data_IF_094377369997
#
_entry.id   IF_094377369997
#
_cell.length_a   1.000
_cell.length_b   1.000
_cell.length_c   1.000
_cell.angle_alpha   90.00
_cell.angle_beta   90.00
_cell.angle_gamma   90.00
#
_symmetry.space_group_name_H-M   'P 1'
#
loop_
_entity.id
_entity.type
_entity.pdbx_description
1 polymer ?
#
# COMPACT_ATOMS: atom_id res chain seq x y z
N UNK A 1 5.46 11.97 -20.21
CA UNK A 1 6.00 11.65 -18.87
C UNK A 1 6.06 13.45 -18.15
N UNK A 2 5.73 14.29 -18.48
CA UNK A 2 6.63 15.59 -18.26
C UNK A 2 6.13 16.34 -17.87
N UNK A 3 4.81 16.64 -16.98
CA UNK A 3 4.02 16.79 -15.62
C UNK A 3 4.44 16.54 -15.06
N UNK A 4 4.45 15.30 -14.45
CA UNK A 4 5.24 14.63 -13.29
C UNK A 4 7.01 15.13 -13.06
N UNK A 5 7.57 15.26 -14.07
CA UNK A 5 8.95 16.09 -14.16
C UNK A 5 8.83 17.46 -14.36
N UNK A 6 8.01 17.90 -14.63
CA UNK A 6 7.37 19.82 -14.20
C UNK A 6 7.45 20.17 -12.90
N UNK A 7 6.50 19.38 -12.58
CA UNK A 7 6.16 19.13 -11.29
C UNK A 7 6.83 19.29 -10.25
N UNK A 8 7.88 18.05 -10.58
CA UNK A 8 8.96 17.78 -9.74
C UNK A 8 10.05 19.13 -9.73
N UNK A 9 10.46 19.28 -10.60
CA UNK A 9 11.51 20.94 -11.27
C UNK A 9 11.10 22.05 -10.57
N UNK A 10 9.83 22.03 -10.62
CA UNK A 10 8.90 23.30 -10.06
C UNK A 10 9.10 23.17 -8.53
N UNK A 11 8.41 22.20 -8.33
CA UNK A 11 8.68 21.94 -6.80
C UNK A 11 9.99 22.06 -6.03
N UNK A 12 10.65 21.55 -6.13
CA UNK A 12 11.86 21.93 -6.45
C UNK A 12 12.78 23.46 -6.34
N UNK A 13 12.22 24.41 -6.90
CA UNK A 13 12.47 25.02 -7.37
C UNK A 13 11.95 26.28 -6.44
N UNK A 14 10.49 25.81 -5.95
CA UNK A 14 10.29 26.56 -4.97
C UNK A 14 10.59 26.14 -3.53
N UNK A 15 10.64 24.94 -3.33
CA UNK A 15 11.39 24.67 -1.57
C UNK A 15 12.83 25.36 -1.65
N UNK A 16 13.35 25.74 -2.29
CA UNK A 16 14.48 26.29 -2.93
C UNK A 16 14.56 27.82 -2.75
N UNK A 17 13.66 28.68 -2.72
CA UNK A 17 13.13 29.84 -2.81
C UNK A 17 12.71 30.24 -1.35
N UNK A 18 13.72 31.30 -0.67
CA UNK A 18 14.32 31.77 0.62
C UNK A 18 12.55 32.40 0.74
N UNK A 19 11.78 32.54 0.23
CA UNK A 19 10.72 33.40 0.61
C UNK A 19 9.91 31.62 1.14
N UNK A 20 9.97 30.51 0.45
CA UNK A 20 8.53 29.19 1.01
C UNK A 20 9.77 29.19 1.98
N UNK A 21 10.59 29.04 2.51
CA UNK A 21 11.65 28.50 3.24
C UNK A 21 10.72 29.32 4.76
N UNK A 22 10.74 30.94 4.57
CA UNK A 22 10.19 31.99 5.31
C UNK A 22 9.05 31.28 5.26
N UNK A 23 8.16 31.28 4.91
CA UNK A 23 6.72 31.02 4.76
C UNK A 23 6.32 29.74 5.59
N UNK A 24 6.95 28.73 5.60
CA UNK A 24 7.31 27.71 6.35
C UNK A 24 7.88 27.64 7.83
N UNK A 25 8.28 28.90 8.09
CA UNK A 25 8.52 29.01 9.30
C UNK A 25 7.55 30.01 10.34
N UNK A 26 6.19 30.39 9.65
CA UNK A 26 5.50 31.04 9.75
C UNK A 26 4.32 29.51 10.84
N UNK A 27 4.29 30.27 11.47
CA UNK A 27 3.12 28.47 12.48
C UNK A 27 1.67 28.43 12.05
N UNK A 28 1.47 29.77 11.56
CA UNK A 28 -0.21 29.70 10.76
C UNK A 28 -0.17 29.48 9.41
N UNK A 29 0.74 29.04 8.62
CA UNK A 29 1.21 28.01 7.39
C UNK A 29 1.39 26.99 8.30
N UNK A 30 2.45 26.75 8.92
CA UNK A 30 2.79 25.09 9.20
C UNK A 30 1.52 24.87 9.75
N UNK A 31 0.61 25.22 10.62
CA UNK A 31 -0.89 24.75 11.36
C UNK A 31 -1.62 24.51 9.67
N UNK A 32 -1.44 25.30 9.03
CA UNK A 32 -2.90 24.89 7.99
C UNK A 32 -2.27 24.08 7.36
N UNK A 33 -1.04 23.63 6.83
CA UNK A 33 -0.88 22.58 6.12
C UNK A 33 -0.68 21.25 6.88
N UNK A 34 -0.80 21.39 8.26
CA UNK A 34 -1.00 20.07 9.23
C UNK A 34 -2.56 19.17 9.04
N UNK A 35 -2.83 20.88 8.95
CA UNK A 35 -4.71 20.49 8.96
C UNK A 35 -4.82 19.69 7.88
N UNK A 36 -3.90 20.18 6.36
CA UNK A 36 -4.40 19.94 5.39
C UNK A 36 -4.04 18.61 5.38
N UNK A 37 -2.82 18.15 5.42
CA UNK A 37 -2.69 16.77 5.02
C UNK A 37 -3.25 16.20 6.20
N UNK A 38 -4.01 16.27 7.53
CA UNK A 38 -4.56 15.67 8.36
C UNK A 38 -5.95 15.62 7.68
N UNK A 39 -6.21 16.61 7.09
CA UNK A 39 -7.71 16.36 6.21
C UNK A 39 -7.72 15.49 5.05
N UNK A 40 -6.84 15.48 4.77
CA UNK A 40 -6.28 14.92 3.20
C UNK A 40 -6.39 13.47 3.45
N UNK A 41 -5.81 12.99 4.43
CA UNK A 41 -5.40 11.70 5.01
C UNK A 41 -7.00 11.18 5.50
N UNK A 42 -7.30 12.29 6.34
CA UNK A 42 -9.08 11.55 6.35
C UNK A 42 -9.71 11.23 5.01
N UNK A 43 -9.73 12.20 4.15
CA UNK A 43 -10.41 11.90 2.75
C UNK A 43 -10.19 10.81 2.00
N UNK A 44 -8.93 10.35 2.09
CA UNK A 44 -8.17 9.45 1.46
C UNK A 44 -8.46 8.08 2.14
N UNK A 45 -8.80 8.22 3.65
CA UNK A 45 -9.03 6.81 3.92
C UNK A 45 -10.83 6.82 4.29
N UNK A 46 -11.61 7.63 4.40
CA UNK A 46 -13.08 7.58 4.41
C UNK A 46 -13.02 7.18 2.44
N UNK A 47 -13.00 7.63 1.24
CA UNK A 47 -12.96 7.26 0.22
C UNK A 47 -12.54 5.55 0.19
N UNK A 48 -11.74 4.96 0.46
CA UNK A 48 -11.12 3.66 0.52
C UNK A 48 -11.74 2.88 1.08
N UNK A 49 -12.60 3.41 2.68
CA UNK A 49 -13.85 2.34 2.97
C UNK A 49 -15.13 2.19 2.62
N UNK A 50 -15.44 3.59 1.88
CA UNK A 50 -16.12 3.57 0.71
C UNK A 50 -16.35 2.79 -0.37
N UNK A 51 -15.31 2.22 -0.70
CA UNK A 51 -15.07 1.78 -2.27
C UNK A 51 -14.91 0.38 -1.69
N UNK A 52 -14.01 -0.16 -0.06
CA UNK A 52 -14.49 -1.68 0.16
C UNK A 52 -15.92 -1.95 0.31
N UNK A 53 -16.80 -1.00 0.72
CA UNK A 53 -18.17 -1.20 1.40
C UNK A 53 -18.96 -1.38 0.34
N UNK A 54 -19.21 -0.61 -0.89
CA UNK A 54 -19.79 -0.43 -2.08
C UNK A 54 -19.35 -1.62 -2.63
N UNK A 55 -17.49 -2.26 -2.91
CA UNK A 55 -17.54 -3.24 -3.55
C UNK A 55 -17.73 -4.51 -2.62
N UNK A 56 -18.19 -4.49 -1.02
CA UNK A 56 -18.30 -5.77 -0.90
C UNK A 56 -20.00 -5.84 -1.14
N UNK A 57 -20.74 -4.76 -0.97
CA UNK A 57 -22.18 -4.91 -1.33
C UNK A 57 -23.12 -5.64 -2.42
N UNK A 58 -21.67 -4.82 -3.43
CA UNK A 58 -21.98 -4.89 -5.03
C UNK A 58 -21.22 -6.52 -5.29
N UNK A 59 -20.56 -7.31 -4.45
CA UNK A 59 -20.02 -8.75 -4.45
C UNK A 59 -18.34 -8.11 -5.61
N UNK A 60 -18.30 -7.00 -6.00
CA UNK A 60 -17.18 -6.67 -6.62
C UNK A 60 -15.37 -6.98 -5.73
N UNK A 61 -14.89 -7.80 -6.11
CA UNK A 61 -13.75 -7.80 -5.57
C UNK A 61 -12.73 -7.23 -5.73
N UNK A 62 -12.25 -6.52 -4.52
CA UNK A 62 -11.18 -5.46 -4.59
C UNK A 62 -10.02 -5.80 -5.24
N UNK A 63 -9.25 -4.68 -5.71
CA UNK A 63 -7.69 -5.08 -6.31
C UNK A 63 -6.92 -5.45 -4.49
N UNK A 64 -7.09 -4.86 -3.43
CA UNK A 64 -6.53 -5.42 -3.05
C UNK A 64 -7.15 -6.51 -1.98
N UNK A 65 -8.08 -7.24 -2.37
CA UNK A 65 -8.66 -8.67 -1.78
C UNK A 65 -8.35 -9.34 -2.55
N UNK A 66 -7.79 -9.26 -3.95
CA UNK A 66 -6.95 -10.02 -5.15
C UNK A 66 -5.80 -10.31 -4.50
N UNK A 67 -5.07 -9.33 -4.28
CA UNK A 67 -3.44 -9.21 -3.89
C UNK A 67 -3.65 -10.19 -3.03
N UNK A 68 -4.59 -10.20 -1.93
CA UNK A 68 -4.48 -10.57 -0.75
C UNK A 68 -4.95 -12.40 -1.21
N UNK A 69 -5.66 -12.64 -1.74
CA UNK A 69 -5.89 -13.81 -1.79
C UNK A 69 -5.27 -14.65 -2.89
N UNK A 70 -4.19 -13.61 -3.60
CA UNK A 70 -3.14 -14.56 -4.45
C UNK A 70 -2.15 -14.85 -3.56
N UNK A 71 -1.64 -14.05 -2.40
CA UNK A 71 -0.76 -14.13 -1.04
C UNK A 71 -1.13 -15.25 -0.46
N UNK A 72 -1.92 -15.50 -0.04
CA UNK A 72 -2.24 -16.55 0.60
C UNK A 72 -2.24 -18.01 -0.35
N UNK A 73 -2.86 -18.00 -1.21
CA UNK A 73 -3.34 -19.35 -2.64
C UNK A 73 -1.40 -19.39 -2.39
N UNK A 74 0.01 -18.93 -2.53
CA UNK A 74 1.18 -18.88 -2.60
C UNK A 74 2.04 -19.73 -1.37
N UNK A 75 1.29 -19.00 -0.19
CA UNK A 75 1.81 -19.74 1.44
C UNK A 75 1.11 -20.80 1.44
N UNK A 76 -0.16 -21.14 0.69
CA UNK A 76 -0.64 -22.62 0.81
C UNK A 76 -0.17 -23.72 -0.04
N UNK A 77 0.18 -23.02 -1.23
CA UNK A 77 1.18 -23.95 -2.25
C UNK A 77 2.64 -24.38 -1.95
N UNK A 78 2.73 -23.34 -1.06
CA UNK A 78 4.70 -23.72 -0.02
C UNK A 78 4.16 -24.86 0.63
N UNK A 79 2.94 -24.53 1.36
CA UNK A 79 2.95 -25.27 2.75
C UNK A 79 2.63 -26.61 2.32
N UNK A 80 1.99 -26.94 0.89
CA UNK A 80 1.47 -28.06 0.23
C UNK A 80 3.19 -28.92 -0.05
N UNK A 81 3.61 -28.31 -1.03
CA UNK A 81 4.91 -28.96 -1.24
C UNK A 81 5.61 -29.54 -0.56
N UNK A 82 5.32 -28.57 0.76
CA UNK A 82 6.48 -29.12 1.74
C UNK A 82 6.30 -30.54 2.28
N UNK A 83 5.04 -30.23 2.88
CA UNK A 83 4.05 -31.28 3.57
C UNK A 83 4.31 -32.64 2.62
N UNK A 84 4.16 -32.32 1.35
CA UNK A 84 4.29 -33.69 0.23
C UNK A 84 5.80 -33.79 0.47
N UNK A 85 6.70 -33.17 0.02
CA UNK A 85 8.05 -33.29 0.45
C UNK A 85 8.64 -34.40 1.89
N UNK A 86 8.00 -34.14 2.80
CA UNK A 86 8.23 -34.55 4.46
C UNK A 86 7.50 -35.73 4.02
N UNK A 87 6.02 -36.16 3.57
CA UNK A 87 5.54 -37.05 3.21
C UNK A 87 6.29 -37.98 2.49
N UNK A 88 6.65 -37.79 1.48
CA UNK A 88 7.46 -38.60 0.50
C UNK A 88 9.41 -38.89 1.11
N UNK A 89 10.02 -38.20 1.64
CA UNK A 89 10.60 -38.67 2.81
C UNK A 89 10.48 -39.77 3.82
N UNK A 90 9.31 -39.45 4.68
CA UNK A 90 8.55 -40.39 5.65
C UNK A 90 8.66 -41.72 5.15
N UNK A 91 7.70 -42.11 3.56
CA UNK A 91 8.03 -43.03 2.84
C UNK A 91 9.10 -43.69 2.69
N UNK A 92 10.15 -42.71 2.40
CA UNK A 92 11.40 -43.41 1.83
C UNK A 92 11.94 -43.84 2.83
N UNK A 93 11.97 -43.58 3.82
CA UNK A 93 12.70 -44.00 5.42
C UNK A 93 11.92 -45.12 5.99
N UNK A 94 10.62 -44.81 5.90
CA UNK A 94 9.75 -46.25 6.22
C UNK A 94 9.81 -47.66 5.16
N UNK A 95 10.35 -47.16 3.79
CA UNK A 95 10.40 -48.46 2.88
C UNK A 95 11.99 -49.05 2.85
N UNK A 96 12.60 -48.64 3.31
CA UNK A 96 14.15 -49.21 3.41
C UNK A 96 14.19 -49.57 4.87
N UNK A 97 13.32 -50.68 5.94
CA UNK A 97 13.30 -51.64 6.48
C UNK A 97 12.52 -52.51 6.23
#
# INVERSE_FOLDING_TARGET
>A
MDVKKLIKKRGMALLKDPRVTKLMQDERVMKGMMQALQARSKAQQSVEERVQSVAKRFGLVTKSEVRELKRSMRKLETQLKKAKREADKAKQASGDA
#
